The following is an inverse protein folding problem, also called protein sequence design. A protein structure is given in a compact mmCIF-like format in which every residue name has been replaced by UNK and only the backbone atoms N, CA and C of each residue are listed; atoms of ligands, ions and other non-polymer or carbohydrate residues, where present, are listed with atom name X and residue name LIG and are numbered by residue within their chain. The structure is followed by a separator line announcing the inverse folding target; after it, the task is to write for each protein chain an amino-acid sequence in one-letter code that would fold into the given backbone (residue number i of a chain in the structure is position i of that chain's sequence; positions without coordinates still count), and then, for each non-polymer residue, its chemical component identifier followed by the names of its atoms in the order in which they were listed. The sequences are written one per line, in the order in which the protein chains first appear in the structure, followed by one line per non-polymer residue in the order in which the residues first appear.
data_IF_820661929869
#
_entry.id   IF_820661929869
#
_cell.length_a   1.000
_cell.length_b   1.000
_cell.length_c   1.000
_cell.angle_alpha   90.00
_cell.angle_beta   90.00
_cell.angle_gamma   90.00
#
_symmetry.space_group_name_H-M   'P 1'
#
loop_
_entity.id
_entity.type
_entity.pdbx_description
1 polymer ?
#
# COMPACT_ATOMS: atom_id res chain seq x y z
N UNK A 1 -16.77 4.64 -0.21
CA UNK A 1 -16.50 3.87 0.87
C UNK A 1 -17.21 4.21 2.18
N UNK A 2 -17.25 3.16 3.01
CA UNK A 2 -17.64 3.07 4.45
C UNK A 2 -16.16 4.14 5.35
N UNK A 3 -14.83 4.42 4.77
CA UNK A 3 -13.87 4.42 5.32
C UNK A 3 -13.45 5.17 4.04
N UNK A 4 -12.82 6.56 4.33
CA UNK A 4 -12.21 7.27 3.86
C UNK A 4 -11.07 6.89 3.30
N UNK A 5 -10.59 7.24 1.93
CA UNK A 5 -8.90 7.24 1.51
C UNK A 5 -8.62 8.32 1.39
N UNK A 6 -7.37 8.57 2.21
CA UNK A 6 -6.57 9.79 2.21
C UNK A 6 -5.36 9.86 1.81
N UNK A 7 -5.28 9.54 0.55
CA UNK A 7 -3.55 9.40 -0.03
C UNK A 7 -2.49 10.21 -0.22
N UNK A 8 -2.93 11.66 0.55
CA UNK A 8 -2.04 12.84 0.73
C UNK A 8 -0.85 12.42 1.46
N UNK A 9 0.72 12.88 0.50
CA UNK A 9 1.77 12.72 1.57
C UNK A 9 2.08 13.61 2.67
N UNK A 10 1.65 13.54 3.83
CA UNK A 10 1.82 14.45 4.92
C UNK A 10 3.02 14.20 6.16
N UNK A 11 3.89 13.54 5.50
CA UNK A 11 4.87 12.92 6.71
C UNK A 11 6.23 12.38 5.79
N UNK A 12 7.15 12.35 6.67
CA UNK A 12 8.62 11.76 5.83
C UNK A 12 8.71 10.42 5.38
N UNK A 13 7.10 9.63 6.09
CA UNK A 13 7.15 8.46 5.90
C UNK A 13 5.71 8.20 4.95
N UNK A 14 5.48 7.29 4.85
CA UNK A 14 3.84 6.38 4.53
C UNK A 14 3.53 5.64 5.18
N UNK A 15 2.17 5.71 6.15
CA UNK A 15 1.66 4.51 6.81
C UNK A 15 0.42 4.21 5.84
N UNK A 16 0.43 3.57 5.51
CA UNK A 16 -1.11 2.49 4.50
C UNK A 16 -1.97 1.54 5.35
N UNK A 17 -3.27 1.46 5.67
CA UNK A 17 -3.99 0.92 6.41
C UNK A 17 -4.69 -0.09 5.46
N UNK A 18 -4.40 -1.45 4.65
CA UNK A 18 -5.37 -1.90 3.75
C UNK A 18 -5.92 -2.96 4.79
N UNK A 19 -7.90 -2.92 4.09
CA UNK A 19 -9.08 -2.45 4.97
C UNK A 19 -10.10 -3.74 4.47
N UNK A 20 -9.52 -3.33 2.83
CA UNK A 20 -10.58 -4.45 2.33
C UNK A 20 -10.41 -5.80 1.83
N UNK A 21 -9.87 -6.82 2.79
CA UNK A 21 -9.36 -7.74 2.13
C UNK A 21 -10.63 -8.76 2.51
N UNK A 22 -10.48 -10.18 1.79
CA UNK A 22 -11.55 -11.06 2.02
C UNK A 22 -10.69 -12.32 3.03
N UNK A 23 -11.20 -13.28 3.35
CA UNK A 23 -11.12 -14.65 4.25
C UNK A 23 -11.34 -15.64 2.89
N UNK A 24 -11.90 -15.23 1.66
CA UNK A 24 -12.23 -15.94 0.29
C UNK A 24 -11.24 -15.82 -0.33
N UNK A 25 -9.89 -14.98 -0.61
CA UNK A 25 -8.90 -15.20 -0.90
C UNK A 25 -7.72 -15.19 -0.23
N UNK A 26 -6.82 -16.50 -0.68
CA UNK A 26 -5.67 -17.50 -0.22
C UNK A 26 -4.77 -16.08 0.71
N UNK A 27 -4.53 -14.94 0.29
CA UNK A 27 -3.50 -13.90 0.25
C UNK A 27 -4.04 -12.47 0.99
N UNK A 28 -5.64 -12.98 1.41
CA UNK A 28 -6.15 -11.72 1.87
C UNK A 28 -6.59 -10.45 0.64
N UNK A 29 -6.52 -10.55 -0.44
CA UNK A 29 -6.30 -9.72 -1.43
C UNK A 29 -6.16 -10.88 -2.78
N UNK A 30 -6.89 -10.52 -4.28
CA UNK A 30 -6.62 -11.05 -5.54
C UNK A 30 -4.97 -10.71 -5.39
N UNK A 31 -4.55 -11.68 -6.43
CA UNK A 31 -3.24 -11.60 -7.35
C UNK A 31 -3.14 -9.87 -7.67
N UNK A 32 -4.24 -9.88 -8.36
CA UNK A 32 -3.89 -7.98 -9.29
C UNK A 32 -3.88 -7.22 -8.48
N UNK A 33 -5.13 -6.93 -6.74
CA UNK A 33 -4.88 -6.23 -5.78
C UNK A 33 -3.40 -6.03 -5.10
N UNK A 34 -2.76 -7.46 -5.17
CA UNK A 34 -1.99 -7.36 -4.42
C UNK A 34 -0.29 -6.90 -5.74
N UNK A 35 -0.63 -6.98 -6.57
CA UNK A 35 0.02 -5.96 -7.71
C UNK A 35 -0.28 -4.54 -7.65
N UNK A 36 -1.40 -4.14 -7.96
CA UNK A 36 -1.42 -2.84 -7.41
C UNK A 36 -0.91 -2.20 -6.27
N UNK A 37 -1.15 -2.88 -5.39
CA UNK A 37 -0.36 -2.39 -4.06
C UNK A 37 0.59 -2.47 -3.71
N UNK A 38 1.57 -3.49 -4.79
CA UNK A 38 3.22 -3.25 -4.43
C UNK A 38 3.59 -2.37 -5.19
N UNK A 39 2.89 -2.10 -6.56
CA UNK A 39 3.24 -0.41 -7.24
C UNK A 39 3.09 0.71 -6.77
N UNK A 40 1.97 0.65 -5.96
CA UNK A 40 2.05 1.94 -4.69
C UNK A 40 3.25 1.84 -3.65
N UNK A 41 2.94 1.57 -3.17
CA UNK A 41 4.72 0.87 -2.06
C UNK A 41 5.63 1.59 -2.81
N UNK A 42 5.94 1.07 -4.32
CA UNK A 42 7.30 1.18 -4.71
C UNK A 42 7.12 2.67 -5.23
N UNK A 43 5.99 3.42 -6.13
CA UNK A 43 5.79 4.49 -6.11
C UNK A 43 6.00 6.05 -4.64
N UNK A 44 5.50 5.30 -3.46
CA UNK A 44 5.71 5.79 -2.30
C UNK A 44 6.74 6.01 -2.01
N UNK A 45 7.83 4.64 -2.57
CA UNK A 45 9.19 4.14 -1.98
C UNK A 45 10.09 5.27 -2.55
N UNK A 46 9.92 6.02 -3.56
CA UNK A 46 10.39 6.77 -4.57
C UNK A 46 9.96 8.09 -4.24
N UNK A 47 9.34 8.76 -3.07
CA UNK A 47 9.01 10.02 -2.99
C UNK A 47 7.79 10.29 -3.90
N UNK A 48 7.28 9.53 -4.34
CA UNK A 48 6.23 9.75 -5.47
C UNK A 48 4.73 9.24 -5.23
N UNK A 49 3.62 9.99 -5.82
CA UNK A 49 2.08 9.70 -5.33
C UNK A 49 1.55 8.54 -6.41
N UNK A 50 0.73 7.66 -5.90
CA UNK A 50 -0.01 7.19 -6.62
C UNK A 50 -1.16 7.78 -7.52
N UNK A 51 -1.45 7.57 -9.01
CA UNK A 51 -2.22 8.69 -9.36
C UNK A 51 -3.45 7.95 -8.97
N UNK A 52 -4.20 6.91 -8.93
CA UNK A 52 -5.31 6.03 -8.88
C UNK A 52 -6.17 6.10 -7.10
N UNK A 53 -5.04 6.61 -5.95
CA UNK A 53 -5.96 7.02 -5.30
C UNK A 53 -5.78 8.60 -4.98
N UNK A 54 -7.61 8.57 -3.87
CA UNK A 54 -8.05 9.64 -4.22
C UNK A 54 -7.31 10.86 -2.80
N UNK A 55 -7.07 11.45 -3.44
CA UNK A 55 -6.52 12.78 -2.53
C UNK A 55 -7.75 13.63 -1.63
N UNK A 56 -7.13 14.07 -0.03
CA UNK A 56 -7.87 15.18 0.23
C UNK A 56 -7.68 16.41 -0.27
N UNK A 57 -6.17 16.97 -0.34
CA UNK A 57 -6.22 18.04 -1.61
C UNK A 57 -5.65 17.83 -2.53
N UNK A 58 -6.02 17.62 -3.75
CA UNK A 58 -5.43 17.42 -5.33
C UNK A 58 -4.63 18.39 -5.70
N UNK A 59 -4.59 19.48 -5.22
CA UNK A 59 -3.97 20.40 -5.79
C UNK A 59 -2.55 21.09 -5.02
N UNK A 60 -2.17 20.15 -3.95
CA UNK A 60 -0.82 19.87 -2.82
C UNK A 60 -0.11 19.28 -3.51
N UNK A 61 0.93 18.99 -4.03
CA UNK A 61 2.09 18.04 -4.14
C UNK A 61 3.41 18.15 -2.93
N UNK A 62 3.53 17.00 -2.69
CA UNK A 62 4.75 16.97 -1.51
C UNK A 62 5.89 16.77 -2.47
N UNK A 63 6.69 17.47 -1.63
CA UNK A 63 8.44 16.73 -2.39
C UNK A 63 8.56 15.68 -2.95
N UNK A 64 9.22 15.50 -3.76
CA UNK A 64 9.72 13.94 -3.81
C UNK A 64 11.06 13.73 -3.95
N UNK A 65 10.93 13.15 -2.57
CA UNK A 65 12.06 12.69 -1.79
C UNK A 65 11.52 11.56 -1.26
N UNK A 66 12.93 9.79 -1.24
CA UNK A 66 12.07 9.11 -0.93
C UNK A 66 11.44 8.71 0.57
N UNK A 67 10.91 7.79 1.00
CA UNK A 67 10.52 7.67 1.69
C UNK A 67 10.47 6.16 2.82
N UNK A 68 10.14 6.18 3.68
CA UNK A 68 9.98 4.57 4.58
C UNK A 68 8.38 4.41 3.94
N UNK A 69 7.83 3.04 3.86
CA UNK A 69 6.37 2.90 3.58
C UNK A 69 6.11 1.55 4.34
N UNK A 70 5.08 1.88 5.34
CA UNK A 70 4.42 0.56 6.00
C UNK A 70 3.48 0.51 5.93
N UNK A 71 2.96 -0.57 5.43
CA UNK A 71 1.69 -1.42 5.04
C UNK A 71 1.36 -2.35 6.09
N UNK A 72 0.10 -2.36 6.68
CA UNK A 72 -0.49 -3.19 7.40
C UNK A 72 -1.83 -3.62 6.68
N UNK A 73 -2.00 -4.99 6.97
CA UNK A 73 -3.52 -5.44 6.95
C UNK A 73 -4.15 -6.20 8.63
N UNK A 74 -5.11 -4.79 8.05
CA UNK A 74 -5.85 -5.19 9.79
C UNK A 74 -7.38 -5.47 10.07
N UNK A 75 -8.53 -5.12 8.74
CA UNK A 75 -9.76 -6.18 9.06
C UNK A 75 -10.47 -6.92 8.54
N UNK A 76 -10.67 -6.81 7.10
CA UNK A 76 -11.16 -8.47 6.53
C UNK A 76 -10.27 -9.15 6.00
N UNK A 77 -10.46 -10.27 6.38
CA UNK A 77 -9.12 -11.49 6.24
C UNK A 77 -8.31 -12.21 7.91
N UNK A 78 -8.66 -11.39 8.39
CA UNK A 78 -7.79 -11.74 9.28
C UNK A 78 -6.83 -12.56 9.90
N UNK A 79 -7.03 -14.34 9.56
CA UNK A 79 -6.69 -15.05 9.14
C UNK A 79 -5.76 -15.40 8.23
N UNK A 80 -6.04 -14.90 7.14
CA UNK A 80 -5.35 -14.45 6.01
C UNK A 80 -4.39 -13.38 5.72
N UNK A 81 -4.20 -12.06 6.80
CA UNK A 81 -3.55 -11.33 6.98
C UNK A 81 -2.36 -11.26 6.59
N UNK A 82 -1.25 -12.67 7.36
CA UNK A 82 -0.03 -12.65 7.59
C UNK A 82 0.15 -12.95 6.10
N UNK A 83 -0.64 -13.58 5.43
CA UNK A 83 -0.53 -14.57 4.24
C UNK A 83 -0.32 -13.12 3.14
N UNK A 84 -1.21 -11.93 3.06
CA UNK A 84 -1.08 -10.75 2.08
C UNK A 84 -0.12 -10.14 2.48
N UNK A 85 0.74 -9.88 3.76
CA UNK A 85 1.66 -9.19 3.91
C UNK A 85 2.74 -10.06 3.05
N UNK A 86 3.28 -11.35 3.51
CA UNK A 86 4.31 -12.05 2.90
C UNK A 86 4.01 -12.12 1.23
N UNK A 87 3.22 -12.54 0.88
CA UNK A 87 2.45 -12.23 -0.76
C UNK A 87 2.82 -10.95 -1.33
N UNK A 88 2.95 -9.35 -0.42
CA UNK A 88 2.70 -8.19 -1.07
C UNK A 88 4.26 -8.12 -0.89
N UNK A 89 5.23 -8.54 0.34
CA UNK A 89 7.08 -8.58 0.68
C UNK A 89 7.50 -9.02 -0.71
N UNK A 90 6.21 -10.18 -0.95
CA UNK A 90 7.75 -11.13 -2.22
C UNK A 90 7.36 -10.17 -3.84
N UNK A 91 6.43 -9.10 -4.05
CA UNK A 91 5.87 -9.03 -5.09
C UNK A 91 7.16 -7.46 -4.65
N UNK A 92 7.20 -6.95 -3.80
CA UNK A 92 7.73 -5.44 -3.52
C UNK A 92 9.55 -6.24 -4.16
N UNK A 93 10.07 -6.98 -2.81
CA UNK A 93 11.25 -7.56 -2.83
C UNK A 93 12.05 -7.91 -4.45
N UNK A 94 11.12 -8.53 -5.35
CA UNK A 94 11.17 -8.84 -6.58
C UNK A 94 11.52 -7.86 -7.48
N UNK A 95 12.24 -6.48 -7.03
CA UNK A 95 12.63 -5.45 -7.40
C UNK A 95 13.57 -4.79 -6.48
N UNK A 96 14.55 -5.20 -5.57
CA UNK A 96 15.44 -4.48 -4.56
C UNK A 96 16.59 -5.23 -3.76
N UNK A 97 17.67 -4.86 -3.98
CA UNK A 97 18.35 -5.55 -3.17
C UNK A 97 17.98 -5.40 -1.98
N UNK A 98 17.96 -6.65 -0.96
CA UNK A 98 17.14 -6.68 0.49
C UNK A 98 19.17 -5.83 1.30
N UNK A 99 18.99 -5.14 1.61
CA UNK A 99 20.10 -4.23 2.52
C UNK A 99 21.08 -5.43 3.69
#
# INVERSE_FOLDING_TARGET
AKYPDIADITADFVYARLQTGSDDNPDCYTPKGLDEWAARVKTWAQGKQPADLRRADPATDAPVKPRDVFVYFITEGKVRAPFGAMALMKRVDQGQPVP
#
